data_IF_245984777075
#
_entry.id   IF_245984777075
#
_cell.length_a   1.000
_cell.length_b   1.000
_cell.length_c   1.000
_cell.angle_alpha   90.00
_cell.angle_beta   90.00
_cell.angle_gamma   90.00
#
_symmetry.space_group_name_H-M   'P 1'
#
loop_
_entity.id
_entity.type
_entity.pdbx_description
1 polymer ?
#
# COMPACT_ATOMS: atom_id res chain seq x y z
N UNK A 1 22.90 1.71 3.91
CA UNK A 1 24.07 1.91 3.62
C UNK A 1 24.66 2.58 2.29
N UNK A 2 24.18 2.15 1.32
CA UNK A 2 24.22 2.65 -0.15
C UNK A 2 23.69 3.70 -0.46
N UNK A 3 22.70 4.18 0.04
CA UNK A 3 21.91 5.39 -0.13
C UNK A 3 21.17 5.75 0.84
N UNK A 4 21.90 6.77 1.69
CA UNK A 4 21.39 7.63 2.77
C UNK A 4 20.05 8.52 2.68
N UNK A 5 20.60 9.08 1.53
CA UNK A 5 19.87 9.95 1.19
C UNK A 5 18.66 9.72 0.18
N UNK A 6 18.22 8.32 -0.16
CA UNK A 6 16.88 7.96 -0.73
C UNK A 6 16.00 8.09 0.43
N UNK A 7 16.74 7.18 1.53
CA UNK A 7 16.01 6.89 2.61
C UNK A 7 15.95 7.90 3.25
N UNK A 8 16.81 8.87 3.90
CA UNK A 8 16.17 10.11 4.39
C UNK A 8 14.79 10.23 3.16
N UNK A 9 14.89 10.69 1.93
CA UNK A 9 13.79 11.24 0.99
C UNK A 9 12.41 10.08 1.26
N UNK A 10 12.67 9.07 1.25
CA UNK A 10 11.51 7.68 1.86
C UNK A 10 10.73 8.27 3.01
N UNK A 11 11.68 8.75 3.99
CA UNK A 11 10.96 8.70 5.56
C UNK A 11 10.39 10.57 5.44
N UNK A 12 10.26 11.26 4.66
CA UNK A 12 10.01 13.10 4.85
C UNK A 12 8.43 12.71 4.83
N UNK A 13 7.92 13.16 5.44
CA UNK A 13 6.02 13.68 5.05
C UNK A 13 5.98 14.49 4.01
N UNK A 14 6.33 14.18 2.60
CA UNK A 14 6.64 15.06 1.43
C UNK A 14 5.63 14.60 0.43
N UNK A 15 5.35 13.24 0.60
CA UNK A 15 5.02 12.30 -0.80
C UNK A 15 3.30 12.57 -0.56
N UNK A 16 2.64 12.47 -1.24
CA UNK A 16 1.50 12.45 -1.86
C UNK A 16 1.02 11.05 -2.08
N UNK A 17 -0.34 10.66 -1.55
CA UNK A 17 -0.92 9.19 -2.36
C UNK A 17 -2.14 9.52 -2.82
N UNK A 18 -2.54 9.06 -4.23
CA UNK A 18 -3.84 9.15 -4.45
C UNK A 18 -4.91 7.88 -4.02
N UNK A 19 -5.79 8.52 -3.46
CA UNK A 19 -6.74 7.34 -2.89
C UNK A 19 -7.38 7.30 -4.04
N UNK A 20 -7.70 7.84 -5.31
CA UNK A 20 -8.24 6.75 -5.97
C UNK A 20 -9.93 6.26 -6.30
N UNK A 21 -10.87 7.42 -5.51
CA UNK A 21 -11.85 7.19 -4.74
C UNK A 21 -12.21 6.50 -3.86
N UNK A 22 -11.33 5.99 -2.88
CA UNK A 22 -11.37 5.80 -2.01
C UNK A 22 -11.84 6.59 -0.65
N UNK A 23 -12.59 7.82 -1.11
CA UNK A 23 -12.53 9.12 -0.51
C UNK A 23 -13.96 8.70 0.50
N UNK A 24 -13.82 9.14 1.28
CA UNK A 24 -15.26 9.13 2.59
C UNK A 24 -15.65 10.78 2.46
N UNK A 25 -16.88 10.79 2.92
CA UNK A 25 -17.10 12.33 2.73
C UNK A 25 -16.77 13.17 3.61
N UNK A 26 -15.80 14.41 3.29
CA UNK A 26 -15.33 15.55 3.77
C UNK A 26 -13.28 14.94 3.38
N UNK A 27 -12.96 14.01 3.29
CA UNK A 27 -11.53 13.80 2.84
C UNK A 27 -11.60 14.50 1.66
N UNK A 28 -9.97 14.52 1.53
CA UNK A 28 -9.47 15.20 0.02
C UNK A 28 -9.48 13.51 -0.50
N UNK A 29 -9.37 14.02 -2.06
CA UNK A 29 -8.88 12.58 -3.16
C UNK A 29 -7.34 12.23 -3.08
N UNK A 30 -6.34 12.65 -1.91
CA UNK A 30 -5.06 12.74 -1.70
C UNK A 30 -4.55 12.44 0.03
N UNK A 31 -4.06 11.89 0.04
CA UNK A 31 -3.67 11.76 1.39
C UNK A 31 -1.51 12.59 1.53
N UNK A 32 -1.37 12.79 2.26
CA UNK A 32 0.21 13.91 2.62
C UNK A 32 1.18 12.86 3.71
N UNK A 33 1.80 11.45 3.56
CA UNK A 33 2.41 11.05 3.87
C UNK A 33 4.01 10.70 3.95
N UNK A 34 4.50 9.80 4.48
CA UNK A 34 6.10 9.42 4.13
C UNK A 34 5.88 8.34 3.81
N UNK A 35 6.65 7.21 3.02
CA UNK A 35 6.99 6.48 2.47
C UNK A 35 7.54 5.28 3.71
N UNK A 36 8.05 5.65 4.14
CA UNK A 36 8.31 4.41 5.72
C UNK A 36 8.20 5.52 6.70
N UNK A 37 8.04 5.08 8.16
CA UNK A 37 7.97 5.13 8.93
C UNK A 37 8.59 4.36 10.03
N UNK A 38 9.27 5.41 11.04
CA UNK A 38 10.48 4.47 12.16
C UNK A 38 9.18 5.18 13.73
N UNK A 39 8.91 3.78 14.48
CA UNK A 39 8.31 4.12 15.21
C UNK A 39 9.19 4.93 16.98
N UNK A 40 8.20 5.53 17.51
CA UNK A 40 9.32 6.54 18.42
C UNK A 40 9.42 6.34 19.65
N UNK A 41 9.26 4.57 19.99
CA UNK A 41 9.16 3.95 21.46
C UNK A 41 10.95 2.66 21.30
N UNK A 42 11.11 3.08 22.68
CA UNK A 42 11.92 1.04 22.70
C UNK A 42 11.63 -0.03 21.82
N UNK A 43 13.00 -0.37 21.26
CA UNK A 43 12.43 -1.16 20.22
C UNK A 43 11.44 -1.09 18.41
N UNK A 44 11.35 0.91 18.49
CA UNK A 44 10.85 0.98 17.45
C UNK A 44 10.98 -0.20 15.94
N UNK A 45 9.77 -0.05 15.29
CA UNK A 45 9.83 -1.17 13.88
C UNK A 45 9.47 0.29 13.01
N UNK A 46 9.70 -0.23 11.80
CA UNK A 46 10.10 0.24 10.64
C UNK A 46 8.78 0.02 9.57
N UNK A 47 7.83 0.74 9.28
CA UNK A 47 6.62 0.26 8.83
C UNK A 47 6.38 1.22 7.51
N UNK A 48 6.07 0.78 6.39
CA UNK A 48 6.48 0.77 4.77
C UNK A 48 4.93 1.12 4.50
N UNK A 49 4.48 2.19 3.66
CA UNK A 49 3.59 2.22 2.64
C UNK A 49 3.78 2.99 1.20
N UNK A 50 3.75 1.63 0.40
CA UNK A 50 4.35 2.33 -0.69
C UNK A 50 2.82 1.33 -2.08
N UNK A 51 2.92 1.88 -2.84
CA UNK A 51 2.24 1.83 -4.19
C UNK A 51 2.64 2.94 -4.99
N UNK A 52 3.43 2.13 -6.74
CA UNK A 52 3.84 2.89 -6.92
C UNK A 52 2.38 3.69 -8.04
N UNK A 53 1.52 3.14 -7.77
CA UNK A 53 0.66 3.45 -8.94
C UNK A 53 -0.47 4.64 -7.91
N UNK A 54 -0.27 5.15 -6.68
CA UNK A 54 -0.72 6.13 -5.92
C UNK A 54 -0.25 6.81 -6.15
N UNK A 55 1.34 7.42 -6.63
CA UNK A 55 2.22 8.11 -6.83
C UNK A 55 2.17 8.98 -8.55
N UNK A 56 2.34 7.63 -9.10
CA UNK A 56 1.91 8.16 -11.06
C UNK A 56 0.92 8.46 -11.19
N UNK A 57 -0.48 7.98 -10.74
CA UNK A 57 -1.67 8.62 -10.86
C UNK A 57 -2.09 10.32 -10.28
N UNK A 58 -0.75 10.92 -9.86
CA UNK A 58 -1.22 11.88 -8.75
C UNK A 58 -1.01 13.51 -9.92
N UNK A 59 -0.58 13.04 -11.51
CA UNK A 59 -0.54 14.14 -12.31
C UNK A 59 -1.87 14.28 -12.55
N UNK A 60 -3.14 13.83 -12.14
CA UNK A 60 -4.22 14.36 -12.34
C UNK A 60 -4.43 15.34 -10.96
N UNK A 61 -3.94 15.38 -10.10
CA UNK A 61 -4.03 16.67 -9.06
C UNK A 61 -2.78 17.96 -9.86
N UNK A 62 -1.92 17.65 -9.79
CA UNK A 62 -0.51 18.23 -9.70
C UNK A 62 -0.84 19.05 -11.16
N UNK A 63 -0.87 18.67 -12.10
CA UNK A 63 -1.25 19.46 -13.35
C UNK A 63 -2.09 20.40 -13.54
N UNK A 64 -3.13 20.22 -12.21
CA UNK A 64 -4.14 21.27 -12.12
C UNK A 64 -3.47 22.27 -11.07
N UNK A 65 -2.55 21.70 -10.39
CA UNK A 65 -1.86 22.66 -9.43
C UNK A 65 -2.04 22.60 -7.93
N UNK A 66 -3.11 21.43 -7.39
CA UNK A 66 -3.08 20.66 -5.93
C UNK A 66 -2.51 20.51 -5.21
N UNK A 67 -1.40 19.73 -5.59
CA UNK A 67 -0.66 19.27 -4.84
C UNK A 67 1.10 19.50 -5.45
N UNK A 68 1.85 19.82 -5.03
CA UNK A 68 3.15 19.98 -6.12
C UNK A 68 3.91 18.38 -6.98
N UNK A 69 4.29 18.39 -7.77
CA UNK A 69 4.61 17.58 -8.72
C UNK A 69 5.96 16.69 -8.08
N UNK A 70 6.31 15.45 -8.26
CA UNK A 70 7.23 14.89 -7.63
C UNK A 70 8.65 15.44 -8.36
N UNK A 71 9.09 15.77 -6.65
CA UNK A 71 10.65 16.05 -7.01
C UNK A 71 11.57 15.19 -7.54
N UNK A 72 12.62 15.72 -7.95
CA UNK A 72 13.57 14.43 -8.92
C UNK A 72 13.59 13.28 -7.73
N UNK A 73 14.03 14.12 -6.22
CA UNK A 73 14.60 13.55 -5.61
C UNK A 73 13.76 12.29 -5.27
N UNK A 74 12.26 12.52 -5.38
CA UNK A 74 11.27 11.32 -5.00
C UNK A 74 11.60 10.80 -6.47
N UNK A 75 11.12 11.02 -7.64
CA UNK A 75 11.29 9.79 -8.60
C UNK A 75 12.40 9.25 -8.66
N UNK A 76 13.76 9.75 -8.05
CA UNK A 76 14.71 8.53 -7.69
C UNK A 76 14.65 7.83 -6.70
N UNK A 77 14.28 8.33 -5.93
CA UNK A 77 13.86 7.69 -4.50
C UNK A 77 12.83 6.52 -4.71
N UNK A 78 12.08 6.19 -5.65
CA UNK A 78 11.07 5.67 -6.05
C UNK A 78 11.60 4.53 -6.95
N UNK A 79 12.55 5.20 -8.00
CA UNK A 79 13.31 3.91 -9.13
C UNK A 79 14.18 3.05 -7.90
N UNK A 80 14.74 3.82 -7.24
CA UNK A 80 15.94 3.36 -6.24
C UNK A 80 14.85 2.05 -5.32
N UNK A 81 13.81 2.39 -4.48
CA UNK A 81 12.93 1.60 -3.93
C UNK A 81 12.13 0.46 -4.79
N UNK A 82 11.87 0.63 -6.04
CA UNK A 82 10.85 -0.37 -6.45
C UNK A 82 12.33 -1.57 -7.32
N UNK A 83 13.46 -0.83 -7.94
CA UNK A 83 15.04 -1.58 -8.02
C UNK A 83 15.01 -2.49 -6.93
N UNK A 84 15.37 -2.39 -5.89
CA UNK A 84 15.40 -2.38 -4.33
C UNK A 84 14.76 -3.79 -4.53
N UNK A 85 13.51 -3.61 -4.62
CA UNK A 85 12.44 -4.76 -4.39
C UNK A 85 12.27 -5.51 -5.18
N UNK A 86 12.56 -5.40 -6.54
CA UNK A 86 12.67 -6.39 -7.62
C UNK A 86 13.68 -7.32 -7.33
N UNK A 87 14.86 -6.25 -6.91
CA UNK A 87 16.27 -7.41 -6.49
C UNK A 87 16.04 -8.32 -5.41
N UNK A 88 15.16 -7.78 -4.36
CA UNK A 88 14.94 -8.72 -3.13
C UNK A 88 13.80 -9.46 -3.60
N UNK A 89 13.36 -9.29 -4.20
CA UNK A 89 11.72 -10.39 -4.52
C UNK A 89 11.73 -11.84 -4.42
N UNK A 90 11.44 -12.17 -3.25
CA UNK A 90 10.97 -13.80 -3.34
C UNK A 90 9.73 -13.99 -4.21
N UNK A 91 10.01 -14.84 -5.86
CA UNK A 91 9.24 -15.14 -6.05
C UNK A 91 8.30 -16.37 -5.76
N UNK A 92 6.94 -16.28 -5.86
CA UNK A 92 6.25 -17.51 -5.03
C UNK A 92 5.19 -17.75 -6.10
N UNK A 93 5.14 -19.09 -6.43
CA UNK A 93 4.13 -19.59 -7.80
C UNK A 93 2.76 -20.90 -6.50
N UNK A 94 1.32 -19.95 -6.42
CA UNK A 94 0.40 -20.57 -5.41
C UNK A 94 -0.17 -21.41 -6.09
N UNK A 95 -0.41 -22.77 -5.70
CA UNK A 95 -1.40 -23.58 -6.15
C UNK A 95 -2.41 -23.40 -5.54
N UNK A 96 -3.56 -23.69 -5.99
CA UNK A 96 -4.87 -23.87 -5.76
C UNK A 96 -4.78 -24.71 -4.61
N UNK A 97 -5.47 -23.62 -3.14
CA UNK A 97 -5.84 -23.82 -1.81
C UNK A 97 -4.34 -23.59 -0.75
N UNK A 98 -3.49 -22.98 -1.74
CA UNK A 98 -2.13 -22.19 -1.14
C UNK A 98 -2.84 -21.10 -0.48
N UNK A 99 -2.25 -20.46 0.77
CA UNK A 99 -2.86 -19.68 1.44
C UNK A 99 -1.15 -18.59 1.74
N UNK A 100 -1.02 -17.64 1.47
CA UNK A 100 -0.02 -16.64 1.67
C UNK A 100 -0.15 -15.48 2.70
N UNK A 101 0.30 -15.84 3.62
CA UNK A 101 0.19 -14.56 4.72
C UNK A 101 1.18 -13.49 4.81
N UNK A 102 0.68 -12.43 5.13
CA UNK A 102 2.38 -11.29 5.14
C UNK A 102 1.79 -10.13 5.86
N UNK A 103 2.87 -9.52 6.55
CA UNK A 103 2.76 -8.45 7.02
C UNK A 103 2.72 -7.09 6.34
N UNK A 104 1.09 -6.78 6.00
CA UNK A 104 1.33 -5.23 4.88
C UNK A 104 2.37 -4.12 5.14
N UNK A 105 2.41 -4.05 6.53
CA UNK A 105 4.05 -2.60 6.69
C UNK A 105 4.86 -2.97 6.93
N UNK A 106 5.30 -4.56 6.70
CA UNK A 106 6.87 -5.08 6.11
C UNK A 106 6.69 -5.42 4.72
N UNK A 107 5.73 -6.03 3.92
CA UNK A 107 6.15 -6.84 3.50
C UNK A 107 5.67 -6.28 1.83
N UNK A 108 5.97 -5.56 0.76
CA UNK A 108 5.72 -5.28 -0.31
C UNK A 108 5.29 -6.44 -0.94
N UNK A 109 4.10 -6.74 -1.65
CA UNK A 109 3.63 -7.62 -2.73
C UNK A 109 3.24 -7.22 -3.63
N UNK A 110 3.37 -8.42 -4.90
CA UNK A 110 2.79 -7.59 -6.34
C UNK A 110 2.77 -9.24 -6.77
N UNK A 111 2.01 -8.78 -8.17
CA UNK A 111 1.96 -10.05 -9.13
C UNK A 111 2.43 -9.85 -10.54
N UNK A 112 2.83 -10.81 -10.84
CA UNK A 112 3.64 -10.62 -12.74
C UNK A 112 2.24 -10.57 -13.39
N UNK A 113 2.51 -9.94 -14.85
CA UNK A 113 1.43 -9.72 -15.40
C UNK A 113 1.40 -11.37 -16.38
N UNK A 114 0.14 -11.76 -16.16
CA UNK A 114 -0.90 -12.93 -16.46
C UNK A 114 -1.87 -12.68 -17.43
N UNK A 115 -1.84 -13.97 -18.45
CA UNK A 115 -3.47 -13.82 -19.39
C UNK A 115 -4.70 -14.34 -18.69
N UNK A 116 -5.76 -14.03 -18.52
CA UNK A 116 -7.19 -14.53 -18.73
C UNK A 116 -7.46 -15.74 -20.15
N UNK A 117 -7.85 -16.61 -19.92
CA UNK A 117 -8.49 -17.29 -20.87
C UNK A 117 -10.35 -17.44 -20.85
N UNK A 118 -10.24 -17.36 -22.32
CA UNK A 118 -11.68 -17.49 -22.02
C UNK A 118 -12.97 -18.98 -21.60
N UNK A 119 -13.93 -18.93 -21.17
CA UNK A 119 -14.65 -20.13 -20.70
C UNK A 119 -14.11 -21.20 -21.87
N UNK A 120 -13.80 -22.26 -21.49
CA UNK A 120 -14.19 -23.11 -20.08
C UNK A 120 -13.11 -23.36 -19.34
N UNK A 121 -11.73 -22.41 -19.94
CA UNK A 121 -10.37 -22.64 -19.09
C UNK A 121 -10.57 -21.95 -17.57
N UNK A 122 -10.16 -22.34 -16.41
CA UNK A 122 -10.48 -21.96 -15.38
C UNK A 122 -9.85 -20.27 -14.93
N UNK A 123 -10.34 -19.37 -14.59
CA UNK A 123 -9.65 -18.26 -14.66
C UNK A 123 -9.13 -17.93 -13.10
N UNK A 124 -7.85 -17.24 -12.78
CA UNK A 124 -7.08 -16.95 -11.53
C UNK A 124 -8.03 -16.03 -10.32
N UNK A 125 -8.90 -17.03 -9.34
CA UNK A 125 -9.27 -16.71 -8.64
C UNK A 125 -8.82 -16.67 -7.12
N UNK A 126 -8.52 -15.51 -6.88
CA UNK A 126 -7.89 -15.37 -5.47
C UNK A 126 -8.69 -14.42 -4.60
N UNK A 127 -8.89 -15.02 -3.05
CA UNK A 127 -9.72 -14.44 -2.35
C UNK A 127 -8.36 -13.85 -1.44
N UNK A 128 -8.78 -12.44 -0.93
CA UNK A 128 -7.61 -11.53 -0.05
C UNK A 128 -8.85 -11.10 1.50
N UNK A 129 -8.19 -11.67 2.83
CA UNK A 129 -8.81 -11.28 3.53
C UNK A 129 -8.08 -9.83 4.16
N UNK A 130 -8.51 -9.05 5.29
CA UNK A 130 -7.26 -8.11 5.89
C UNK A 130 -7.47 -8.43 6.81
N UNK A 131 -6.66 -8.59 8.14
CA UNK A 131 -6.91 -8.68 9.21
C UNK A 131 -5.89 -7.71 10.12
N UNK A 132 -6.36 -6.76 10.96
CA UNK A 132 -5.65 -6.45 11.93
C UNK A 132 -6.86 -6.40 13.33
N UNK A 133 -5.55 -5.86 14.18
CA UNK A 133 -5.91 -5.56 15.90
C UNK A 133 -5.94 -4.32 16.10
N UNK A 134 -6.94 -3.47 16.63
CA UNK A 134 -6.32 -2.61 17.46
C UNK A 134 -5.82 -2.38 18.66
N UNK A 135 -4.84 -1.65 18.94
CA UNK A 135 -4.00 -0.85 19.59
C UNK A 135 -4.41 -0.95 21.34
N UNK A 136 -5.40 -0.86 21.11
CA UNK A 136 -6.05 -1.15 22.61
C UNK A 136 -6.16 -2.79 22.79
N UNK A 137 -6.43 -3.20 21.66
CA UNK A 137 -6.93 -4.81 22.38
C UNK A 137 -5.50 -5.07 21.97
N UNK A 138 -4.40 -4.98 22.07
CA UNK A 138 -2.89 -5.68 21.69
C UNK A 138 -2.44 -5.36 20.25
N UNK A 139 -3.15 -4.98 20.00
CA UNK A 139 -1.94 -4.80 18.46
C UNK A 139 -1.12 -3.90 18.06
N UNK A 140 -0.29 -3.76 16.89
CA UNK A 140 0.88 -3.30 16.99
C UNK A 140 0.43 -1.29 16.79
N UNK A 141 1.05 -0.18 17.67
CA UNK A 141 1.16 0.98 17.41
C UNK A 141 1.62 1.53 15.95
N UNK A 142 0.78 1.43 15.08
CA UNK A 142 1.02 1.89 13.50
C UNK A 142 0.60 3.30 13.37
N UNK A 143 1.30 3.97 12.39
CA UNK A 143 1.45 5.50 12.06
C UNK A 143 0.46 5.68 11.59
N UNK A 144 -0.71 5.36 11.91
CA UNK A 144 -2.04 5.45 10.93
C UNK A 144 -3.33 6.08 12.35
N UNK A 145 -3.83 6.95 11.37
CA UNK A 145 -4.93 7.49 12.54
C UNK A 145 -6.27 6.68 13.65
N UNK A 146 -6.30 5.33 12.16
CA UNK A 146 -7.45 3.76 12.15
C UNK A 146 -6.80 3.15 13.41
N UNK A 147 -5.63 3.56 14.05
CA UNK A 147 -4.64 2.27 14.96
C UNK A 147 -5.86 1.60 15.80
N UNK A 148 -6.83 2.47 16.26
CA UNK A 148 -7.84 1.92 17.85
C UNK A 148 -9.04 1.05 16.83
N UNK A 149 -9.25 1.65 15.42
CA UNK A 149 -10.39 1.13 14.94
C UNK A 149 -10.75 -0.51 15.02
N UNK A 150 -11.98 -1.28 15.24
CA UNK A 150 -11.97 -1.97 15.63
C UNK A 150 -12.50 -2.76 13.84
N UNK A 151 -12.47 -2.23 13.25
CA UNK A 151 -12.65 -2.31 11.48
C UNK A 151 -11.39 -1.61 10.53
N UNK A 152 -10.78 -2.37 10.99
CA UNK A 152 -8.97 -1.64 10.31
C UNK A 152 -8.74 -2.39 9.10
N UNK A 153 -8.16 -1.87 8.55
CA UNK A 153 -7.51 -2.56 7.31
C UNK A 153 -8.60 -2.56 5.75
N UNK A 154 -7.94 -3.03 4.46
CA UNK A 154 -8.48 -2.64 3.29
C UNK A 154 -8.85 -1.43 3.40
N UNK A 155 -10.12 -1.01 2.21
CA UNK A 155 -10.61 -0.25 1.52
C UNK A 155 -11.93 0.10 1.69
N UNK A 156 -12.08 1.04 2.97
CA UNK A 156 -13.79 1.69 3.64
C UNK A 156 -13.85 2.85 3.21
N UNK A 157 -14.84 3.01 2.65
CA UNK A 157 -15.32 4.05 2.35
C UNK A 157 -16.60 4.79 2.42
N UNK A 158 -16.57 5.29 3.41
CA UNK A 158 -17.95 5.81 4.30
C UNK A 158 -18.57 4.51 5.07
N UNK A 159 -19.81 4.26 4.59
CA UNK A 159 -20.10 3.07 5.95
C UNK A 159 -20.54 1.59 4.34
N UNK A 160 -19.99 1.96 3.73
CA UNK A 160 -19.76 1.03 2.49
C UNK A 160 -20.01 -0.62 2.69
N UNK A 161 -20.95 -1.77 2.90
CA UNK A 161 -20.91 -2.86 3.65
C UNK A 161 -19.46 -3.46 2.89
N UNK A 162 -18.57 -4.70 3.35
CA UNK A 162 -17.80 -4.95 2.15
C UNK A 162 -18.56 -6.47 1.50
N UNK A 163 -18.14 -6.51 0.50
CA UNK A 163 -18.78 -7.46 -0.62
C UNK A 163 -17.82 -8.66 -0.95
N UNK A 164 -18.03 -10.04 -0.62
CA UNK A 164 -17.01 -11.00 -1.26
C UNK A 164 -17.76 -11.82 -1.95
N UNK A 165 -17.75 -11.67 -3.45
CA UNK A 165 -18.36 -12.33 -4.60
C UNK A 165 -17.35 -14.37 -4.23
N UNK A 166 -17.95 -14.85 -4.54
CA UNK A 166 -17.33 -16.45 -4.95
C UNK A 166 -17.08 -16.63 -6.22
N UNK A 167 -17.58 -16.01 -7.33
CA UNK A 167 -17.03 -15.40 -8.42
C UNK A 167 -15.91 -14.62 -8.92
N UNK A 168 -14.69 -14.26 -9.84
CA UNK A 168 -14.52 -13.75 -10.27
C UNK A 168 -15.46 -12.97 -11.37
N UNK A 169 -16.52 -12.16 -10.90
CA UNK A 169 -17.16 -11.57 -12.27
C UNK A 169 -16.50 -10.15 -13.02
#
# INVERSE_FOLDING_TARGET
RERPDVAETLTQPIWYFDRKGETSKGQEDWIRTAVFYLETGPGGRVYSKWDPYYIRSLTRFSDKGLIPPLSPAQEEAASVLEETCARLSLHMILEVGDIQFLSNCHVLHARTAYKDYAPPAPRRHLMRLWLATPEDEGGWRLPFEDCNEKKRGGIQVDNRAPVALLDAD
#
